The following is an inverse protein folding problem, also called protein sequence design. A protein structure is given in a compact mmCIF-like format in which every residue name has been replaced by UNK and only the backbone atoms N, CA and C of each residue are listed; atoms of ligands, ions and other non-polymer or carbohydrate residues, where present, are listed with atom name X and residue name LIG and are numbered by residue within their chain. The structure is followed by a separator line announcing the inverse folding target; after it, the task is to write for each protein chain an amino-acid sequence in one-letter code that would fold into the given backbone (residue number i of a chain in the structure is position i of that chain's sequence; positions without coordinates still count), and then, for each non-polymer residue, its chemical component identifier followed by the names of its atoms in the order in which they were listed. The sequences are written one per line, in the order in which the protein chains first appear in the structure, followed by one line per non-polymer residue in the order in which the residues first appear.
data_IF_963008169407
#
_entry.id   IF_963008169407
#
_cell.length_a   1.000
_cell.length_b   1.000
_cell.length_c   1.000
_cell.angle_alpha   90.00
_cell.angle_beta   90.00
_cell.angle_gamma   90.00
#
_symmetry.space_group_name_H-M   'P 1'
#
loop_
_entity.id
_entity.type
_entity.pdbx_description
1 polymer ?
#
# COMPACT_ATOMS: atom_id res chain seq x y z
N UNK A 1 -3.43 -13.99 -1.63
CA UNK A 1 -2.97 -15.15 -2.30
C UNK A 1 -1.30 -14.29 -2.68
N UNK A 2 -0.79 -15.36 -1.39
CA UNK A 2 0.53 -15.43 -1.41
C UNK A 2 1.26 -16.24 -2.78
N UNK A 3 2.41 -15.40 -3.06
CA UNK A 3 3.15 -16.36 -4.17
C UNK A 3 3.86 -17.52 -3.59
N UNK A 4 4.25 -18.55 -4.63
CA UNK A 4 5.08 -19.46 -4.50
C UNK A 4 6.23 -19.51 -3.83
N UNK A 5 6.82 -19.76 -2.61
CA UNK A 5 7.90 -19.53 -2.17
C UNK A 5 9.46 -19.60 -2.67
N UNK A 6 9.29 -20.43 -3.39
CA UNK A 6 10.15 -21.05 -4.40
C UNK A 6 11.18 -19.79 -6.01
N UNK A 7 9.94 -19.26 -5.70
CA UNK A 7 9.86 -17.73 -6.88
C UNK A 7 10.13 -16.34 -6.12
N UNK A 8 10.82 -16.75 -4.59
CA UNK A 8 10.72 -15.57 -3.74
C UNK A 8 9.96 -14.02 -4.25
N UNK A 9 9.71 -13.46 -3.28
CA UNK A 9 9.24 -12.19 -3.44
C UNK A 9 8.89 -11.10 -4.37
N UNK A 10 7.59 -11.05 -5.05
CA UNK A 10 7.62 -10.27 -6.02
C UNK A 10 7.75 -8.74 -6.28
N UNK A 11 8.28 -7.82 -6.86
CA UNK A 11 9.08 -6.31 -6.61
C UNK A 11 9.34 -6.14 -7.77
N UNK A 12 8.58 -5.19 -8.69
CA UNK A 12 8.70 -4.32 -9.71
C UNK A 12 9.07 -2.55 -9.51
N UNK A 13 10.02 -2.37 -8.02
CA UNK A 13 10.20 -1.37 -7.65
C UNK A 13 11.50 -0.80 -8.22
N UNK A 14 11.72 -0.76 -9.36
CA UNK A 14 12.89 -0.73 -10.30
C UNK A 14 12.68 1.19 -10.88
N UNK A 15 12.15 2.01 -10.54
CA UNK A 15 12.15 3.26 -10.68
C UNK A 15 12.82 4.69 -9.84
N UNK A 16 13.41 4.74 -10.77
CA UNK A 16 14.00 6.83 -10.41
C UNK A 16 13.06 7.57 -10.23
N UNK A 17 11.42 6.92 -10.64
CA UNK A 17 10.33 7.88 -10.11
C UNK A 17 9.62 7.32 -9.11
N UNK A 18 9.48 7.45 -8.25
CA UNK A 18 8.89 7.72 -6.91
C UNK A 18 7.24 7.28 -7.06
N UNK A 19 6.62 6.84 -8.18
CA UNK A 19 5.11 6.75 -8.23
C UNK A 19 5.02 5.59 -8.59
N UNK A 20 3.83 5.18 -8.08
CA UNK A 20 3.88 3.28 -8.03
C UNK A 20 2.56 3.34 -8.38
N UNK A 21 2.40 2.55 -9.67
CA UNK A 21 0.67 2.06 -10.15
C UNK A 21 1.27 0.57 -9.26
N UNK A 22 2.21 -0.31 -9.46
CA UNK A 22 2.20 -1.69 -9.34
C UNK A 22 2.13 -1.38 -7.71
N UNK A 23 0.67 -1.97 -7.11
CA UNK A 23 0.07 -2.08 -5.67
C UNK A 23 0.27 -3.38 -5.69
N UNK A 24 1.00 -4.44 -6.37
CA UNK A 24 1.32 -6.29 -5.63
C UNK A 24 2.42 -6.21 -5.32
N UNK A 25 3.26 -5.24 -5.34
CA UNK A 25 4.75 -5.44 -5.07
C UNK A 25 5.15 -5.18 -3.81
N UNK A 26 6.10 -6.03 -3.15
CA UNK A 26 6.59 -6.65 -1.76
C UNK A 26 7.35 -5.20 -1.00
N UNK A 27 7.03 -4.92 -0.12
CA UNK A 27 8.65 -3.71 0.23
C UNK A 27 9.52 -4.72 0.75
N UNK A 28 10.30 -4.28 0.39
CA UNK A 28 12.22 -4.95 0.30
C UNK A 28 12.82 -3.71 1.51
N UNK A 29 13.72 -4.69 2.02
CA UNK A 29 14.46 -3.84 3.07
C UNK A 29 15.15 -2.83 2.25
N UNK A 30 15.38 -2.76 1.22
CA UNK A 30 16.06 -2.07 0.21
C UNK A 30 15.51 -0.42 0.23
N UNK A 31 14.12 -0.05 0.49
CA UNK A 31 12.87 1.09 0.33
C UNK A 31 12.76 1.60 1.79
N UNK A 32 13.46 0.78 3.05
CA UNK A 32 13.47 1.71 4.02
C UNK A 32 14.01 3.12 4.27
N UNK A 33 12.86 3.65 4.98
CA UNK A 33 13.53 5.67 4.50
C UNK A 33 12.83 6.30 3.22
N UNK A 34 12.76 5.37 1.90
CA UNK A 34 11.94 5.70 1.43
C UNK A 34 10.79 6.30 1.25
N UNK A 35 10.44 7.57 0.12
CA UNK A 35 8.58 8.19 0.47
C UNK A 35 8.12 7.62 -0.96
N UNK A 36 7.34 6.80 -0.89
CA UNK A 36 6.89 5.93 -2.16
C UNK A 36 5.69 7.18 -2.15
N UNK A 37 4.88 7.35 -3.65
CA UNK A 37 3.86 8.04 -3.84
C UNK A 37 2.89 6.87 -4.49
N UNK A 38 1.92 5.78 -3.90
CA UNK A 38 1.17 4.82 -4.10
C UNK A 38 -0.37 5.10 -4.96
N UNK A 39 -0.30 4.81 -5.71
CA UNK A 39 -1.57 4.74 -6.77
C UNK A 39 -2.76 4.46 -6.37
N UNK A 40 -4.27 4.96 -6.02
CA UNK A 40 -5.23 4.41 -4.70
C UNK A 40 -5.85 4.58 -5.76
N UNK A 41 -6.12 4.13 -7.09
CA UNK A 41 -7.31 4.12 -8.11
C UNK A 41 -8.40 5.66 -8.33
N UNK A 42 -7.36 6.70 -7.91
CA UNK A 42 -7.70 7.78 -8.01
C UNK A 42 -6.79 9.10 -8.28
N UNK A 43 -6.08 9.09 -6.92
CA UNK A 43 -4.81 9.64 -6.41
C UNK A 43 -3.68 9.10 -5.77
N UNK A 44 -2.68 9.71 -5.53
CA UNK A 44 -1.45 9.31 -5.03
C UNK A 44 -1.28 9.22 -3.55
N UNK A 45 -1.20 8.35 -2.72
CA UNK A 45 -0.97 8.81 -1.65
C UNK A 45 0.71 8.44 -1.35
N UNK A 46 1.19 9.69 -0.69
CA UNK A 46 2.33 9.33 -0.35
C UNK A 46 2.68 8.98 1.00
N UNK A 47 3.72 7.61 1.27
CA UNK A 47 3.81 6.91 2.22
C UNK A 47 5.65 6.81 2.54
N UNK A 48 5.72 7.06 3.96
CA UNK A 48 7.55 6.69 4.45
C UNK A 48 7.24 5.30 4.36
N UNK A 49 8.32 4.93 4.09
CA UNK A 49 8.13 3.49 4.35
C UNK A 49 9.44 3.19 5.83
N UNK A 50 8.83 2.34 6.86
CA UNK A 50 8.87 2.09 8.12
C UNK A 50 9.64 0.47 8.31
N UNK A 51 10.82 0.07 9.06
CA UNK A 51 10.87 -1.44 8.88
C UNK A 51 9.76 -2.38 9.23
N UNK A 52 8.92 -1.76 9.99
CA UNK A 52 8.11 -2.97 10.33
C UNK A 52 6.92 -3.07 9.05
N UNK A 53 7.21 -2.18 7.89
CA UNK A 53 6.59 -2.67 6.49
C UNK A 53 7.20 -3.59 6.02
N UNK A 54 8.04 -4.56 6.30
CA UNK A 54 9.15 -5.39 5.40
C UNK A 54 7.89 -6.48 5.47
N UNK A 55 8.17 -6.91 3.75
CA UNK A 55 7.30 -7.96 3.94
C UNK A 55 5.42 -7.94 3.60
N UNK A 56 5.11 -6.68 3.87
CA UNK A 56 3.64 -6.21 3.13
C UNK A 56 3.99 -5.96 1.68
N UNK A 57 2.89 -5.86 1.52
CA UNK A 57 2.34 -5.19 0.07
C UNK A 57 2.01 -4.08 0.22
N UNK A 58 2.68 -2.92 -0.92
CA UNK A 58 2.37 -1.76 -0.55
C UNK A 58 0.61 -1.08 -1.27
N UNK A 59 0.19 -2.17 -1.90
CA UNK A 59 -1.46 -1.68 -1.80
C UNK A 59 -2.11 -2.05 -0.55
N UNK A 60 -1.43 -2.61 0.42
CA UNK A 60 -2.21 -2.58 2.10
C UNK A 60 -2.32 -1.09 2.85
N UNK A 61 -1.83 -0.11 2.17
CA UNK A 61 -1.15 0.70 2.79
C UNK A 61 -2.35 2.30 2.29
N UNK A 62 -2.50 1.81 1.21
CA UNK A 62 -3.41 3.21 0.40
C UNK A 62 -4.84 2.20 0.04
N UNK A 63 -5.72 2.84 1.00
CA UNK A 63 -7.31 2.61 0.85
C UNK A 63 -8.19 3.03 0.00
N UNK A 64 -8.50 1.66 -1.22
CA UNK A 64 -9.04 2.51 -2.37
C UNK A 64 -10.65 2.71 -2.11
N UNK A 65 -11.38 1.98 -1.04
CA UNK A 65 -12.81 2.81 -0.77
C UNK A 65 -12.72 3.86 0.61
N UNK A 66 -13.39 4.78 0.70
CA UNK A 66 -14.06 5.01 1.38
C UNK A 66 -14.49 4.27 2.50
N UNK A 67 -14.56 4.49 3.80
CA UNK A 67 -15.39 3.99 4.85
C UNK A 67 -16.46 3.95 4.82
N UNK A 68 -17.08 3.15 5.03
CA UNK A 68 -18.72 3.54 4.87
C UNK A 68 -18.80 3.53 6.60
N UNK A 69 -19.98 4.49 6.49
CA UNK A 69 -20.90 5.13 8.10
C UNK A 69 -21.80 5.45 7.97
N UNK A 70 -22.45 3.84 8.59
CA UNK A 70 -23.70 3.77 8.78
C UNK A 70 -23.96 5.01 9.99
N UNK A 71 -25.48 5.55 9.41
CA UNK A 71 -26.53 6.06 10.03
C UNK A 71 -26.51 5.72 11.47
N UNK A 72 -26.26 5.83 12.76
CA UNK A 72 -27.02 5.49 13.96
C UNK A 72 -28.34 6.34 13.56
N UNK A 73 -29.51 5.15 14.22
CA UNK A 73 -30.60 5.66 14.42
C UNK A 73 -30.51 6.64 15.21
N UNK A 74 -30.68 7.98 15.55
CA UNK A 74 -30.35 8.56 16.72
C UNK A 74 -32.32 8.73 17.18
N UNK A 75 -32.21 8.23 18.41
CA UNK A 75 -33.36 8.32 19.09
C UNK A 75 -33.69 9.24 19.62
N UNK A 76 -34.47 10.37 18.71
CA UNK A 76 -35.11 11.65 18.96
C UNK A 76 -35.71 11.28 20.19
N UNK A 77 -35.24 11.74 21.14
CA UNK A 77 -35.98 12.63 22.63
C UNK A 77 -37.37 13.37 22.08
#
# INVERSE_FOLDING_TARGET
MTRSLWKGPFSEIFTKNKKIWSRRSVILPSLIGKQLMIYNGKTFVTLKVTDQMIGHKIGEFAITRKKAFHKKKSKKK
#
